data_IF_487515977786
#
_entry.id   IF_487515977786
#
_cell.length_a   1.000
_cell.length_b   1.000
_cell.length_c   1.000
_cell.angle_alpha   90.00
_cell.angle_beta   90.00
_cell.angle_gamma   90.00
#
_symmetry.space_group_name_H-M   'P 1'
#
loop_
_entity.id
_entity.type
_entity.pdbx_description
1 polymer ?
#
# COMPACT_ATOMS: atom_id res chain seq x y z
N UNK A 1 -56.68 15.57 -26.72
CA UNK A 1 -55.19 15.97 -26.16
C UNK A 1 -54.98 15.71 -25.08
N UNK A 2 -54.29 14.61 -24.93
CA UNK A 2 -54.25 13.99 -23.58
C UNK A 2 -52.67 12.93 -23.65
N UNK A 3 -51.50 13.33 -23.09
CA UNK A 3 -50.57 12.18 -22.48
C UNK A 3 -49.62 11.74 -23.46
N UNK A 4 -48.28 12.41 -22.96
CA UNK A 4 -47.34 11.71 -22.72
C UNK A 4 -46.73 10.64 -23.99
N UNK A 5 -45.82 10.45 -24.29
CA UNK A 5 -45.03 9.38 -24.59
C UNK A 5 -43.85 10.15 -24.43
N UNK A 6 -42.93 8.94 -23.90
CA UNK A 6 -41.30 9.24 -23.07
C UNK A 6 -40.01 8.68 -23.98
N UNK A 7 -39.23 9.77 -23.84
CA UNK A 7 -37.81 9.83 -23.73
C UNK A 7 -37.42 8.03 -23.66
N UNK A 8 -37.08 7.40 -24.26
CA UNK A 8 -35.85 6.68 -23.89
C UNK A 8 -34.73 6.03 -24.72
N UNK A 9 -34.07 6.79 -24.10
CA UNK A 9 -32.33 6.14 -24.81
C UNK A 9 -31.75 5.52 -23.92
N UNK A 10 -31.76 3.81 -24.26
CA UNK A 10 -31.10 3.51 -23.48
C UNK A 10 -29.96 2.52 -23.92
N UNK A 11 -28.80 3.78 -23.68
CA UNK A 11 -27.57 3.71 -23.96
C UNK A 11 -27.29 2.46 -22.63
N UNK A 12 -26.76 1.21 -23.41
CA UNK A 12 -26.74 -0.03 -22.81
C UNK A 12 -24.95 0.16 -22.08
N UNK A 13 -24.74 1.33 -21.08
CA UNK A 13 -23.67 1.27 -20.56
C UNK A 13 -22.69 0.00 -20.01
N UNK A 14 -21.91 -0.84 -20.38
CA UNK A 14 -20.59 -2.10 -19.62
C UNK A 14 -20.16 -1.49 -18.81
N UNK A 15 -21.01 -1.90 -17.48
CA UNK A 15 -19.98 -1.93 -16.02
C UNK A 15 -19.27 -2.72 -16.22
N UNK A 16 -17.73 -2.47 -16.65
CA UNK A 16 -17.04 -3.20 -16.01
C UNK A 16 -16.82 -3.30 -14.30
N UNK A 17 -17.27 -3.89 -13.90
CA UNK A 17 -17.17 -4.27 -12.31
C UNK A 17 -15.79 -4.80 -12.29
N UNK A 18 -14.88 -3.37 -11.66
CA UNK A 18 -13.60 -4.00 -11.54
C UNK A 18 -13.55 -5.00 -10.06
N UNK A 19 -13.47 -6.17 -10.45
CA UNK A 19 -13.28 -6.82 -8.99
C UNK A 19 -12.16 -6.47 -8.08
N UNK A 20 -12.04 -5.77 -7.41
CA UNK A 20 -10.92 -5.27 -6.17
C UNK A 20 -10.69 -6.18 -5.94
N UNK A 21 -9.20 -7.19 -6.83
CA UNK A 21 -8.76 -8.65 -5.90
C UNK A 21 -8.02 -8.29 -4.76
N UNK A 22 -8.48 -8.99 -3.63
CA UNK A 22 -7.74 -8.76 -2.48
C UNK A 22 -6.76 -8.76 -1.97
N UNK A 23 -5.20 -8.11 -2.73
CA UNK A 23 -3.97 -8.26 -2.58
C UNK A 23 -3.41 -9.00 -1.30
N UNK A 24 -2.99 -10.38 -0.66
CA UNK A 24 -2.10 -11.06 -0.02
C UNK A 24 -1.33 -10.58 0.86
N UNK A 25 -1.09 -10.22 1.92
CA UNK A 25 0.22 -10.24 2.93
C UNK A 25 1.13 -11.04 2.35
N UNK A 26 2.31 -11.06 2.08
CA UNK A 26 3.26 -11.56 2.08
C UNK A 26 3.69 -12.23 3.03
N UNK A 27 4.09 -13.49 3.23
CA UNK A 27 4.27 -14.58 4.01
C UNK A 27 6.13 -13.55 4.66
N UNK A 28 6.75 -13.32 4.49
CA UNK A 28 7.92 -12.44 5.08
C UNK A 28 7.74 -10.99 5.69
N UNK A 29 6.58 -10.44 5.26
CA UNK A 29 5.82 -9.66 6.23
C UNK A 29 5.25 -9.90 7.60
N UNK A 30 4.58 -11.44 7.70
CA UNK A 30 4.21 -11.93 8.86
C UNK A 30 5.37 -12.80 9.55
N UNK A 31 6.62 -12.84 8.89
CA UNK A 31 8.26 -13.71 9.59
C UNK A 31 8.87 -12.11 10.44
N UNK A 32 8.75 -10.81 9.54
CA UNK A 32 9.27 -9.88 10.22
C UNK A 32 8.39 -8.73 11.09
N UNK A 33 7.17 -9.49 11.33
CA UNK A 33 6.20 -8.90 12.51
C UNK A 33 5.62 -7.53 11.59
N UNK A 34 5.91 -7.07 10.64
CA UNK A 34 5.40 -6.38 10.00
C UNK A 34 3.78 -5.66 10.35
N UNK A 35 3.07 -7.00 10.18
CA UNK A 35 1.61 -7.11 10.51
C UNK A 35 1.20 -6.68 11.59
N UNK A 36 2.21 -6.30 12.40
CA UNK A 36 1.91 -6.02 13.84
C UNK A 36 1.42 -4.53 13.93
N UNK A 37 1.85 -3.26 12.83
CA UNK A 37 1.85 -2.11 12.65
C UNK A 37 1.14 -1.67 10.88
N UNK A 38 1.30 -2.46 10.00
CA UNK A 38 0.80 -2.33 9.15
C UNK A 38 -0.27 -3.42 8.42
N UNK A 39 -1.54 -2.87 7.45
CA UNK A 39 -1.65 -3.64 6.55
C UNK A 39 -1.93 -3.03 5.51
N UNK A 40 -2.49 -3.95 4.16
CA UNK A 40 -2.04 -3.77 2.90
C UNK A 40 -3.34 -2.24 2.42
N UNK A 41 -4.16 -2.16 2.67
CA UNK A 41 -5.59 -1.29 2.34
C UNK A 41 -5.71 -0.30 3.54
N UNK A 42 -5.04 -0.44 4.64
CA UNK A 42 -5.47 0.40 5.84
C UNK A 42 -4.70 0.61 6.95
N UNK A 43 -4.55 1.62 7.44
CA UNK A 43 -4.01 2.43 8.21
C UNK A 43 -3.85 1.43 9.54
N UNK A 44 -2.98 0.82 10.30
CA UNK A 44 -3.55 -0.34 11.61
C UNK A 44 -2.18 1.04 12.71
N UNK A 45 -1.18 1.06 12.69
CA UNK A 45 -0.25 2.17 13.70
C UNK A 45 0.56 2.70 12.69
N UNK A 46 1.16 2.14 11.74
CA UNK A 46 1.82 2.63 10.34
C UNK A 46 0.62 2.79 8.72
N UNK A 47 1.18 3.46 8.09
CA UNK A 47 0.37 3.69 6.69
C UNK A 47 -0.28 2.11 6.38
N UNK A 48 -0.94 2.16 5.80
CA UNK A 48 -1.54 1.31 4.84
C UNK A 48 -0.35 0.94 3.42
N UNK A 49 0.11 -0.19 3.40
CA UNK A 49 1.21 -0.51 2.07
C UNK A 49 0.65 0.70 0.88
N UNK A 50 -0.53 0.39 0.44
CA UNK A 50 -0.97 1.03 -0.52
C UNK A 50 -0.82 2.34 -0.60
N UNK A 51 -0.89 2.72 0.61
CA UNK A 51 -0.49 4.68 0.21
C UNK A 51 0.78 4.87 0.38
N UNK A 52 1.47 3.53 1.22
CA UNK A 52 3.20 4.21 0.94
C UNK A 52 3.52 3.99 -0.75
N UNK A 53 2.69 2.72 -1.65
CA UNK A 53 3.38 2.78 -2.47
C UNK A 53 2.45 3.85 -3.72
N UNK A 54 1.10 4.98 -3.41
CA UNK A 54 1.04 5.57 -3.75
C UNK A 54 1.59 6.94 -3.67
N UNK A 55 1.90 7.22 -2.21
CA UNK A 55 2.89 8.49 -2.08
C UNK A 55 4.33 8.38 -2.59
N UNK A 56 4.84 7.63 -2.76
CA UNK A 56 6.91 7.06 -3.73
C UNK A 56 6.40 6.92 -5.49
N UNK A 57 5.06 7.17 -5.82
CA UNK A 57 4.96 6.51 -7.22
C UNK A 57 5.62 7.36 -8.08
N UNK A 58 6.62 6.71 -8.70
CA UNK A 58 7.24 7.40 -9.54
C UNK A 58 8.49 8.45 -9.04
N UNK A 59 8.75 8.31 -7.88
CA UNK A 59 10.12 8.53 -7.25
C UNK A 59 11.28 7.42 -7.39
N UNK A 60 12.31 7.80 -8.42
CA UNK A 60 13.24 6.70 -8.67
C UNK A 60 14.58 6.79 -7.53
N UNK A 61 14.28 7.37 -6.75
CA UNK A 61 14.71 7.28 -4.89
C UNK A 61 13.95 6.42 -3.96
N UNK A 62 12.90 6.26 -4.35
CA UNK A 62 12.00 5.52 -3.11
C UNK A 62 12.89 4.21 -2.65
N UNK A 63 12.74 3.53 -3.48
CA UNK A 63 13.15 1.79 -3.02
C UNK A 63 14.16 2.04 -1.88
N UNK A 64 15.54 2.90 -2.42
CA UNK A 64 16.70 2.79 -1.29
C UNK A 64 16.37 4.15 -0.36
N UNK A 65 14.99 4.93 -0.37
CA UNK A 65 15.45 5.68 1.04
C UNK A 65 14.51 4.79 2.16
N UNK A 66 13.13 3.98 0.96
CA UNK A 66 12.66 2.86 2.27
C UNK A 66 13.40 1.84 2.56
N UNK A 67 14.15 1.06 1.97
CA UNK A 67 14.76 0.66 2.35
C UNK A 67 15.86 0.73 4.02
N UNK A 68 15.94 2.39 3.85
CA UNK A 68 17.00 2.85 4.81
C UNK A 68 15.91 2.84 5.81
N UNK A 69 14.71 3.51 5.76
CA UNK A 69 13.71 3.65 6.41
C UNK A 69 13.20 2.59 7.44
N UNK A 70 12.95 1.75 6.82
CA UNK A 70 12.79 -0.02 7.52
C UNK A 70 13.44 0.03 8.02
N UNK A 71 14.97 -0.12 7.81
CA UNK A 71 16.50 -0.69 8.51
C UNK A 71 16.42 -0.23 10.12
N UNK A 72 16.83 1.19 9.64
CA UNK A 72 16.77 2.51 10.78
C UNK A 72 15.66 2.89 11.54
N UNK A 73 14.53 2.62 11.34
CA UNK A 73 13.43 3.43 11.77
C UNK A 73 13.18 4.59 12.11
N UNK A 74 12.27 5.66 12.35
CA UNK A 74 11.96 6.69 12.55
C UNK A 74 10.94 7.47 12.49
N UNK A 75 10.46 8.37 12.66
CA UNK A 75 8.86 9.18 12.16
C UNK A 75 8.97 10.58 11.53
N UNK A 76 8.23 10.60 11.51
CA UNK A 76 7.39 12.52 10.70
C UNK A 76 6.51 12.49 9.55
N UNK A 77 7.00 11.02 8.81
CA UNK A 77 6.46 10.90 7.14
C UNK A 77 4.59 10.50 7.29
N UNK A 78 4.59 9.91 8.10
CA UNK A 78 3.02 9.55 8.79
C UNK A 78 2.26 9.85 9.82
N UNK A 79 2.71 10.91 10.85
CA UNK A 79 2.31 11.02 11.64
C UNK A 79 3.68 11.52 13.19
N UNK A 80 2.91 11.72 14.24
CA UNK A 80 4.04 11.32 14.95
C UNK A 80 4.59 10.31 15.94
N UNK A 81 3.62 9.21 15.83
CA UNK A 81 4.28 7.70 16.07
C UNK A 81 5.30 6.99 15.19
N UNK A 82 6.76 7.28 15.50
CA UNK A 82 7.92 6.89 14.95
C UNK A 82 8.19 5.29 14.81
N UNK A 83 8.38 4.71 13.44
CA UNK A 83 8.63 3.56 13.54
C UNK A 83 10.16 3.03 14.12
N UNK A 84 10.05 1.85 14.58
CA UNK A 84 11.46 1.51 15.27
C UNK A 84 12.19 0.96 14.42
N UNK A 85 13.30 0.66 14.43
CA UNK A 85 14.29 -0.13 13.35
C UNK A 85 13.74 -1.52 13.40
N UNK A 86 13.77 -1.83 12.32
CA UNK A 86 13.07 -2.88 12.04
C UNK A 86 14.88 -4.13 11.40
N UNK A 87 15.67 -3.51 11.40
CA UNK A 87 16.62 -4.57 11.24
C UNK A 87 18.49 -3.55 12.20
N UNK A 88 18.53 -3.93 13.46
CA UNK A 88 19.19 -3.34 14.05
C UNK A 88 20.61 -4.05 14.19
N UNK A 89 20.79 -5.48 13.76
CA UNK A 89 21.76 -6.26 13.34
C UNK A 89 21.71 -6.06 11.76
N UNK A 90 21.62 -5.19 11.19
CA UNK A 90 21.98 -5.58 9.84
C UNK A 90 21.67 -7.02 9.46
N UNK A 91 20.94 -8.08 9.61
CA UNK A 91 21.15 -9.35 9.01
C UNK A 91 19.53 -9.69 8.13
N UNK A 92 18.54 -8.47 8.37
CA UNK A 92 17.47 -8.85 7.19
C UNK A 92 17.22 -7.63 6.00
N UNK A 93 18.12 -7.33 5.63
CA UNK A 93 18.41 -6.35 4.54
C UNK A 93 17.67 -7.17 2.74
N UNK A 94 18.03 -8.37 2.85
CA UNK A 94 16.99 -9.24 1.53
C UNK A 94 16.00 -9.21 2.21
N UNK A 95 15.37 -9.70 2.91
CA UNK A 95 14.24 -9.55 3.16
C UNK A 95 13.38 -8.34 3.23
N UNK A 96 14.27 -7.26 3.62
CA UNK A 96 13.95 -5.59 3.93
C UNK A 96 13.31 -5.28 2.60
N UNK A 97 14.37 -5.84 1.42
CA UNK A 97 14.44 -5.32 -0.01
C UNK A 97 13.66 -5.48 -0.46
N UNK A 98 13.02 -7.44 -0.45
CA UNK A 98 11.92 -7.71 -0.88
C UNK A 98 10.52 -7.05 -0.61
N UNK A 99 9.86 -6.97 0.81
CA UNK A 99 8.86 -6.12 0.86
C UNK A 99 8.60 -4.76 0.49
N UNK A 100 9.88 -3.96 0.19
CA UNK A 100 10.04 -2.51 0.13
C UNK A 100 9.41 -2.34 -1.44
N UNK A 101 10.32 -3.42 -2.28
CA UNK A 101 10.00 -3.67 -3.57
C UNK A 101 8.55 -4.57 -3.91
N UNK A 102 8.25 -5.08 -3.20
CA UNK A 102 6.61 -5.71 -3.01
C UNK A 102 5.59 -4.19 -2.66
N UNK A 103 5.71 -3.10 -1.63
CA UNK A 103 5.24 -2.14 -1.53
C UNK A 103 4.96 -1.26 -2.67
N UNK A 104 5.92 -0.66 -3.31
CA UNK A 104 6.01 -0.30 -4.25
C UNK A 104 5.81 -0.28 -5.80
N UNK A 105 5.11 -1.99 -5.98
CA UNK A 105 4.26 -2.60 -7.11
C UNK A 105 3.12 -2.50 -6.21
N UNK A 106 2.37 -2.16 -5.14
CA UNK A 106 1.14 -2.35 -5.02
C UNK A 106 0.16 -1.11 -5.61
#
# INVERSE_FOLDING_TARGET
>A
MKSIIASMIAAAGLMVAGSAAAVDMPATAKKLNCTACHAIDKKVVGPGWKAVSDKYKGDAGAEAKLITKVTKGGGGVWGSMPMPANDPSGTKQTEIKELVKFILAL
#
